data_IF_575560808583
#
_entry.id   IF_575560808583
#
_cell.length_a   1.000
_cell.length_b   1.000
_cell.length_c   1.000
_cell.angle_alpha   90.00
_cell.angle_beta   90.00
_cell.angle_gamma   90.00
#
_symmetry.space_group_name_H-M   'P 1'
#
loop_
_entity.id
_entity.type
_entity.pdbx_description
1 polymer ?
#
# COMPACT_ATOMS: atom_id res chain seq x y z
N UNK A 1 -6.77 13.21 39.47
CA UNK A 1 -6.30 12.03 38.93
C UNK A 1 -5.74 12.80 37.63
N UNK A 2 -4.75 11.86 36.73
CA UNK A 2 -3.98 11.98 35.62
C UNK A 2 -5.01 12.12 34.55
N UNK A 3 -6.25 12.04 34.15
CA UNK A 3 -7.08 12.20 33.34
C UNK A 3 -7.77 13.46 33.30
N UNK A 4 -8.55 13.94 34.48
CA UNK A 4 -8.71 15.53 35.23
C UNK A 4 -7.59 15.96 34.95
N UNK A 5 -5.83 16.01 35.11
CA UNK A 5 -5.07 17.17 35.08
C UNK A 5 -5.08 17.65 33.72
N UNK A 6 -4.97 15.82 32.71
CA UNK A 6 -4.94 16.45 31.16
C UNK A 6 -5.80 17.39 30.38
N UNK A 7 -7.16 16.83 31.08
CA UNK A 7 -8.69 17.60 30.49
C UNK A 7 -8.45 19.05 31.00
N UNK A 8 -8.30 19.42 32.13
CA UNK A 8 -7.71 21.13 32.27
C UNK A 8 -6.64 21.74 31.38
N UNK A 9 -5.53 21.16 30.96
CA UNK A 9 -4.46 21.28 30.07
C UNK A 9 -5.23 21.54 28.76
N UNK A 10 -6.22 20.97 28.37
CA UNK A 10 -7.11 21.22 27.13
C UNK A 10 -7.43 22.19 27.58
N UNK A 11 -8.47 22.68 28.26
CA UNK A 11 -9.69 23.61 28.42
C UNK A 11 -8.58 24.93 28.75
N UNK A 12 -7.23 25.01 29.01
CA UNK A 12 -6.64 26.08 28.78
C UNK A 12 -5.87 26.68 27.72
N UNK A 13 -5.86 26.14 26.53
CA UNK A 13 -5.82 25.59 25.55
C UNK A 13 -4.57 25.44 25.21
N UNK A 14 -4.01 24.30 25.91
CA UNK A 14 -2.62 23.25 26.01
C UNK A 14 -3.02 22.83 24.52
N UNK A 15 -2.35 23.19 23.37
CA UNK A 15 -2.42 22.37 22.32
C UNK A 15 -2.02 20.67 22.58
N UNK A 16 -2.39 19.63 22.26
CA UNK A 16 -2.02 18.31 22.28
C UNK A 16 -0.87 18.09 21.51
N UNK A 17 -0.43 18.69 20.20
CA UNK A 17 0.25 18.90 19.45
C UNK A 17 1.56 19.78 19.82
N UNK A 18 2.02 20.21 21.44
CA UNK A 18 3.21 20.60 22.00
C UNK A 18 4.17 19.60 21.57
N UNK A 19 3.86 17.97 21.72
CA UNK A 19 4.62 17.30 21.16
C UNK A 19 4.63 17.20 20.00
N UNK A 20 5.35 17.12 19.09
CA UNK A 20 5.49 17.45 17.44
C UNK A 20 5.98 15.95 17.28
N UNK A 21 5.34 14.92 17.13
CA UNK A 21 6.13 13.70 16.78
C UNK A 21 6.76 13.73 15.76
N UNK A 22 8.33 13.56 15.44
CA UNK A 22 9.21 13.81 14.43
C UNK A 22 8.54 13.63 13.50
N UNK A 23 7.76 12.55 12.88
CA UNK A 23 7.48 12.53 11.79
C UNK A 23 6.56 13.32 11.10
N UNK A 24 5.99 14.23 11.34
CA UNK A 24 4.86 15.02 10.98
C UNK A 24 6.17 16.27 10.46
N UNK A 25 7.01 16.59 11.40
CA UNK A 25 7.66 17.63 11.09
C UNK A 25 8.90 17.58 9.89
N UNK A 26 9.03 16.71 9.37
CA UNK A 26 9.43 15.99 7.86
C UNK A 26 8.91 16.15 7.26
N UNK A 27 8.08 15.64 6.96
CA UNK A 27 6.89 15.89 5.79
C UNK A 27 6.69 17.52 5.33
N UNK A 28 6.76 18.28 6.36
CA UNK A 28 6.09 19.33 6.21
C UNK A 28 7.44 20.59 5.99
N UNK A 29 8.47 20.15 6.69
CA UNK A 29 9.92 21.05 6.60
C UNK A 29 10.64 20.32 5.33
N UNK A 30 10.16 18.91 4.40
CA UNK A 30 11.17 18.89 3.49
C UNK A 30 10.46 19.43 2.01
N UNK A 31 9.03 19.96 2.42
CA UNK A 31 8.36 20.36 1.19
C UNK A 31 8.86 22.19 1.07
N UNK A 32 8.86 22.75 2.67
CA UNK A 32 9.47 23.98 2.80
C UNK A 32 10.87 23.89 2.26
N UNK A 33 11.73 23.32 2.83
CA UNK A 33 13.52 23.69 2.32
C UNK A 33 13.28 23.73 0.97
N UNK A 34 12.73 22.74 0.05
CA UNK A 34 12.92 22.88 -1.10
C UNK A 34 12.75 24.26 -2.20
N UNK A 35 12.19 24.88 -1.26
CA UNK A 35 11.75 26.79 -1.60
C UNK A 35 12.84 27.37 -1.83
N UNK A 36 13.69 27.23 -0.06
CA UNK A 36 14.65 28.03 0.40
C UNK A 36 15.71 28.02 -0.30
N UNK A 37 16.05 27.01 -0.48
CA UNK A 37 17.33 26.71 -1.16
C UNK A 37 17.88 26.76 -2.41
N UNK A 38 17.04 27.51 -3.01
CA UNK A 38 17.47 29.01 -4.45
C UNK A 38 17.49 29.90 -3.81
N UNK A 39 17.60 30.97 -3.48
CA UNK A 39 18.64 31.91 -2.78
C UNK A 39 19.20 31.79 -1.98
N UNK A 40 20.63 32.17 -2.07
CA UNK A 40 21.66 32.29 -0.84
C UNK A 40 22.58 31.20 -1.20
N UNK A 41 23.74 31.19 -2.29
CA UNK A 41 24.87 31.83 -2.29
C UNK A 41 25.78 32.21 -3.14
N UNK A 42 25.40 33.43 -4.10
CA UNK A 42 26.66 33.81 -4.89
C UNK A 42 27.84 34.04 -3.82
N UNK A 43 29.26 33.43 -3.68
CA UNK A 43 30.27 33.71 -3.34
C UNK A 43 31.04 32.46 -3.24
N UNK A 44 31.30 33.06 -4.30
CA UNK A 44 33.21 32.04 -4.21
C UNK A 44 33.66 31.90 -3.40
N UNK A 45 34.11 30.78 -3.52
CA UNK A 45 36.21 30.43 -3.15
C UNK A 45 36.36 28.93 -3.38
N UNK A 46 37.54 28.47 -4.58
CA UNK A 46 37.63 27.47 -4.96
C UNK A 46 38.66 26.60 -3.97
N UNK A 47 38.95 25.38 -3.07
CA UNK A 47 39.57 24.85 -2.88
C UNK A 47 39.01 23.05 -3.60
N UNK A 48 39.96 22.49 -4.60
CA UNK A 48 39.92 21.42 -4.74
C UNK A 48 39.96 20.29 -3.73
N UNK A 49 39.39 19.22 -3.99
CA UNK A 49 39.36 17.98 -3.11
C UNK A 49 38.80 17.30 -3.49
N UNK A 50 39.26 16.18 -4.21
CA UNK A 50 39.26 14.67 -5.07
C UNK A 50 37.73 14.21 -4.52
N UNK A 51 36.77 14.75 -4.59
CA UNK A 51 35.52 13.25 -4.24
C UNK A 51 35.73 12.22 -5.28
N UNK A 52 36.36 11.49 -5.28
CA UNK A 52 36.32 10.52 -6.34
C UNK A 52 36.23 9.13 -5.44
N UNK A 53 35.02 8.71 -5.12
CA UNK A 53 34.87 7.04 -4.56
C UNK A 53 33.23 6.68 -4.12
N UNK A 54 32.44 7.81 -3.99
CA UNK A 54 30.89 7.49 -3.55
C UNK A 54 30.21 7.32 -4.62
N UNK A 55 30.59 8.19 -5.73
CA UNK A 55 29.65 7.82 -7.18
C UNK A 55 29.47 6.12 -7.63
N UNK A 56 30.58 5.58 -7.21
CA UNK A 56 30.95 4.43 -8.26
C UNK A 56 30.22 2.66 -6.88
N UNK A 57 29.60 3.09 -5.81
CA UNK A 57 29.39 2.21 -5.19
C UNK A 57 27.45 2.41 -5.86
N UNK A 58 27.01 3.32 -5.79
CA UNK A 58 25.32 3.82 -6.02
C UNK A 58 24.82 3.09 -6.96
N UNK A 59 25.42 3.48 -8.71
CA UNK A 59 25.42 2.92 -9.41
C UNK A 59 25.17 0.87 -9.83
N UNK A 60 26.41 0.75 -8.58
CA UNK A 60 25.57 -0.74 -8.63
C UNK A 60 24.93 -1.12 -7.73
N UNK A 61 23.84 -0.35 -7.23
CA UNK A 61 22.53 -0.81 -6.62
C UNK A 61 21.68 -0.95 -7.74
N UNK A 62 21.11 -0.30 -9.05
CA UNK A 62 20.45 -0.10 -9.73
C UNK A 62 21.09 -1.66 -10.61
N UNK A 63 22.76 -1.41 -10.92
CA UNK A 63 22.89 -2.40 -11.66
C UNK A 63 22.85 -3.84 -11.04
N UNK A 64 23.02 -4.64 -9.53
CA UNK A 64 23.08 -5.54 -8.85
C UNK A 64 21.25 -5.78 -9.07
N UNK A 65 20.00 -4.96 -9.17
CA UNK A 65 18.96 -4.90 -9.30
C UNK A 65 17.95 -5.61 -10.50
N UNK A 66 18.72 -4.78 -11.55
CA UNK A 66 18.89 -5.24 -12.62
C UNK A 66 18.86 -6.75 -13.07
N UNK A 67 20.16 -7.19 -12.15
CA UNK A 67 20.71 -9.11 -12.31
C UNK A 67 20.11 -10.06 -11.54
N UNK A 68 19.32 -9.21 -10.84
CA UNK A 68 18.49 -10.21 -9.66
C UNK A 68 16.97 -9.83 -9.99
N UNK A 69 16.76 -9.47 -11.23
CA UNK A 69 15.13 -9.08 -11.93
C UNK A 69 14.66 -10.87 -11.98
N UNK A 70 13.40 -11.24 -11.14
CA UNK A 70 13.11 -12.60 -11.93
C UNK A 70 13.00 -12.77 -13.24
N UNK A 71 13.15 -13.86 -13.60
CA UNK A 71 12.58 -14.05 -14.75
C UNK A 71 10.72 -14.16 -14.78
N UNK A 72 10.95 -14.20 -16.08
CA UNK A 72 8.91 -14.13 -16.49
C UNK A 72 8.47 -15.45 -15.93
N UNK A 73 7.24 -14.74 -15.79
CA UNK A 73 6.50 -15.85 -15.57
C UNK A 73 4.86 -15.93 -16.51
N UNK A 74 4.97 -17.27 -17.19
CA UNK A 74 3.89 -17.64 -17.80
C UNK A 74 2.62 -17.76 -17.04
N UNK A 75 1.39 -17.05 -17.19
CA UNK A 75 -0.29 -17.26 -16.72
C UNK A 75 -0.76 -18.84 -16.74
N UNK A 76 -0.62 -19.65 -18.21
CA UNK A 76 -1.08 -20.98 -17.99
C UNK A 76 -2.16 -20.66 -18.68
N UNK A 77 -3.30 -20.41 -18.70
CA UNK A 77 -4.51 -20.47 -18.39
C UNK A 77 -5.27 -22.01 -18.61
N UNK A 78 -5.90 -22.34 -17.91
CA UNK A 78 -6.49 -23.98 -18.13
C UNK A 78 -7.49 -23.99 -19.43
N UNK A 79 -6.80 -25.03 -20.97
CA UNK A 79 -7.90 -25.10 -21.80
C UNK A 79 -9.14 -25.67 -21.79
N UNK A 80 -9.28 -26.51 -20.55
CA UNK A 80 -10.34 -27.03 -20.67
C UNK A 80 -11.68 -26.53 -20.02
N UNK A 81 -11.49 -25.40 -19.28
CA UNK A 81 -12.21 -24.77 -18.66
C UNK A 81 -13.09 -23.69 -19.72
N UNK A 82 -14.24 -23.13 -19.52
CA UNK A 82 -15.00 -22.44 -20.19
C UNK A 82 -14.83 -20.91 -20.15
N UNK A 83 -14.73 -19.87 -21.50
CA UNK A 83 -13.97 -18.59 -21.25
C UNK A 83 -14.98 -18.04 -20.30
N UNK A 84 -14.74 -17.04 -19.73
CA UNK A 84 -15.78 -16.50 -18.63
C UNK A 84 -14.85 -15.89 -17.05
N UNK A 85 -15.70 -14.67 -16.25
CA UNK A 85 -15.09 -14.35 -14.97
C UNK A 85 -14.18 -15.51 -14.36
N UNK A 86 -14.78 -16.91 -13.86
CA UNK A 86 -14.42 -17.58 -12.73
C UNK A 86 -12.82 -18.00 -13.59
N UNK A 87 -12.89 -18.45 -14.91
CA UNK A 87 -11.19 -19.30 -15.53
C UNK A 87 -10.35 -17.57 -15.42
N UNK A 88 -10.70 -16.75 -15.64
CA UNK A 88 -10.05 -15.65 -15.25
C UNK A 88 -9.34 -15.18 -14.06
N UNK A 89 -10.30 -14.70 -13.73
CA UNK A 89 -10.07 -14.83 -12.08
C UNK A 89 -9.56 -15.89 -11.19
N UNK A 90 -9.64 -17.16 -11.55
CA UNK A 90 -8.65 -18.81 -11.33
C UNK A 90 -7.48 -18.09 -11.80
N UNK A 91 -7.12 -17.71 -13.07
CA UNK A 91 -5.69 -17.90 -13.50
C UNK A 91 -4.85 -16.38 -13.26
N UNK A 92 -5.78 -15.09 -12.27
CA UNK A 92 -5.02 -14.27 -12.34
C UNK A 92 -4.28 -14.64 -10.93
N UNK A 93 -5.25 -15.32 -9.79
CA UNK A 93 -5.12 -15.89 -8.64
C UNK A 93 -3.86 -16.79 -8.45
N UNK A 94 -3.52 -17.81 -9.79
CA UNK A 94 -2.91 -19.01 -9.55
C UNK A 94 -1.37 -18.24 -9.87
N UNK A 95 -1.58 -17.20 -11.28
CA UNK A 95 -0.13 -16.73 -11.13
C UNK A 95 0.14 -15.79 -10.43
N UNK A 96 -0.80 -14.79 -9.82
CA UNK A 96 -0.20 -14.11 -8.40
C UNK A 96 0.48 -14.64 -7.31
N UNK A 97 0.10 -16.11 -6.75
CA UNK A 97 0.24 -16.53 -6.19
C UNK A 97 1.87 -17.04 -6.29
N UNK A 98 2.38 -17.86 -7.67
CA UNK A 98 3.24 -18.16 -8.15
C UNK A 98 4.48 -16.68 -8.06
N UNK A 99 3.79 -15.44 -8.82
CA UNK A 99 5.38 -14.13 -8.87
C UNK A 99 5.21 -13.74 -7.13
N UNK A 100 4.07 -14.35 -6.31
CA UNK A 100 4.68 -13.64 -4.90
C UNK A 100 5.73 -14.92 -4.21
N UNK A 101 5.71 -15.73 -4.88
CA UNK A 101 7.03 -16.92 -4.59
C UNK A 101 8.18 -16.25 -4.66
N UNK A 102 7.99 -15.96 -5.78
CA UNK A 102 9.37 -15.65 -6.73
C UNK A 102 9.72 -14.01 -6.51
N UNK A 103 8.44 -13.08 -5.80
CA UNK A 103 9.13 -11.44 -5.32
C UNK A 103 9.58 -11.86 -3.55
N UNK A 104 8.80 -13.05 -2.79
CA UNK A 104 9.75 -13.45 -1.74
C UNK A 104 11.20 -13.29 -1.73
N UNK A 105 11.50 -14.23 -2.67
CA UNK A 105 13.01 -14.54 -3.33
C UNK A 105 13.83 -13.47 -3.50
N UNK A 106 13.36 -12.88 -4.04
CA UNK A 106 13.59 -11.68 -4.94
C UNK A 106 13.95 -10.47 -3.89
N UNK A 107 12.91 -10.17 -2.94
CA UNK A 107 13.49 -9.33 -1.92
C UNK A 107 14.66 -9.63 -1.21
N UNK A 108 15.45 -10.90 -0.67
CA UNK A 108 16.37 -11.09 -0.51
C UNK A 108 17.63 -11.01 -0.94
N UNK A 109 17.43 -10.56 -1.93
CA UNK A 109 18.74 -10.20 -2.94
C UNK A 109 19.10 -8.21 -2.68
N UNK A 110 18.01 -7.66 -2.26
CA UNK A 110 17.88 -6.15 -2.01
C UNK A 110 18.96 -5.99 -1.08
N UNK A 111 20.22 -5.34 -1.14
CA UNK A 111 21.25 -4.67 -0.77
C UNK A 111 20.54 -4.11 0.64
N UNK A 112 20.79 -4.60 1.60
CA UNK A 112 20.33 -4.29 3.16
C UNK A 112 19.04 -4.86 3.47
N UNK A 113 18.05 -5.20 2.59
CA UNK A 113 16.99 -5.90 3.45
C UNK A 113 16.68 -7.41 3.66
N UNK A 114 17.71 -8.18 3.79
CA UNK A 114 17.71 -9.65 4.20
C UNK A 114 18.99 -9.00 5.88
N UNK A 115 19.14 -7.87 5.90
CA UNK A 115 19.57 -7.35 7.15
C UNK A 115 18.90 -7.09 8.19
N UNK A 116 17.70 -7.11 7.89
CA UNK A 116 16.56 -7.01 8.92
C UNK A 116 16.09 -7.42 9.57
N UNK A 117 14.98 -7.20 10.65
CA UNK A 117 14.37 -8.59 11.59
C UNK A 117 13.60 -9.26 10.29
N UNK A 118 13.31 -10.61 10.83
CA UNK A 118 12.56 -10.97 10.22
C UNK A 118 10.96 -11.00 10.35
N UNK A 119 10.46 -10.02 11.25
CA UNK A 119 9.36 -9.78 11.42
C UNK A 119 9.20 -8.31 10.64
N UNK A 120 10.21 -7.58 10.42
CA UNK A 120 10.60 -6.25 9.66
C UNK A 120 10.49 -7.08 8.10
N UNK A 121 11.36 -8.03 7.75
CA UNK A 121 10.99 -8.35 6.42
C UNK A 121 9.62 -8.76 6.40
N UNK A 122 8.71 -9.09 6.77
CA UNK A 122 7.50 -10.32 6.79
C UNK A 122 6.60 -8.97 6.37
N UNK A 123 6.26 -7.54 7.41
CA UNK A 123 6.01 -6.63 7.33
C UNK A 123 6.24 -5.87 6.44
N UNK A 124 7.59 -5.57 5.78
CA UNK A 124 7.44 -4.78 4.40
C UNK A 124 6.93 -5.38 2.88
N UNK A 125 7.11 -7.20 2.72
CA UNK A 125 6.67 -7.76 2.13
C UNK A 125 4.69 -8.00 2.05
N UNK A 126 4.25 -7.91 3.46
CA UNK A 126 2.57 -7.84 3.70
C UNK A 126 2.15 -6.52 3.29
N UNK A 127 3.04 -5.60 3.51
CA UNK A 127 2.38 -4.58 3.09
C UNK A 127 2.83 -3.63 1.34
N UNK A 128 3.54 -4.35 0.79
CA UNK A 128 3.91 -4.16 -0.58
C UNK A 128 3.79 -4.88 -1.43
N UNK A 129 2.98 -6.11 -2.00
CA UNK A 129 3.54 -7.23 -2.15
C UNK A 129 1.86 -6.74 -3.68
N UNK A 130 1.44 -6.08 -3.60
CA UNK A 130 0.05 -5.73 -4.43
C UNK A 130 1.11 -4.59 -5.28
N UNK A 131 1.79 -3.72 -4.46
CA UNK A 131 2.15 -2.55 -5.71
C UNK A 131 3.66 -2.96 -6.57
N UNK A 132 4.20 -4.53 -5.47
CA UNK A 132 4.85 -4.93 -6.66
C UNK A 132 4.07 -5.44 -7.85
N UNK A 133 3.62 -6.38 -7.47
CA UNK A 133 2.36 -7.01 -9.11
C UNK A 133 2.11 -6.20 -9.66
N UNK A 134 1.34 -4.78 -9.18
CA UNK A 134 0.77 -3.96 -10.19
C UNK A 134 2.07 -3.32 -10.78
N UNK A 135 3.16 -3.00 -10.25
CA UNK A 135 4.38 -2.20 -10.80
C UNK A 135 4.79 -3.08 -12.04
N UNK A 136 4.91 -4.23 -11.90
CA UNK A 136 5.25 -5.47 -12.91
C UNK A 136 4.46 -5.38 -13.75
N UNK A 137 3.41 -5.85 -13.57
CA UNK A 137 1.53 -5.56 -14.86
C UNK A 137 2.40 -4.02 -15.72
N UNK A 138 1.88 -2.70 -14.74
CA UNK A 138 2.26 -2.09 -15.49
C UNK A 138 3.95 -1.68 -16.39
N UNK A 139 4.89 -1.88 -16.08
CA UNK A 139 6.35 -2.64 -17.21
C UNK A 139 6.17 -3.51 -18.03
N UNK A 140 5.50 -4.43 -18.07
CA UNK A 140 4.96 -5.54 -18.73
C UNK A 140 4.23 -4.49 -19.97
N UNK A 141 3.26 -4.17 -19.59
CA UNK A 141 1.78 -3.25 -20.67
C UNK A 141 3.05 -2.12 -21.35
N UNK A 142 4.05 -1.70 -21.35
CA UNK A 142 4.38 -0.36 -21.71
C UNK A 142 4.64 -0.17 -23.50
N UNK A 143 4.58 -1.62 -23.81
CA UNK A 143 4.90 -1.54 -25.13
C UNK A 143 3.38 -1.91 -25.79
N UNK A 144 2.91 -1.94 -25.69
CA UNK A 144 1.09 -2.51 -25.66
C UNK A 144 0.42 -1.16 -25.95
N UNK A 145 -0.87 -0.53 -26.56
CA UNK A 145 -1.70 -0.01 -26.31
C UNK A 145 -2.88 -0.69 -26.25
N UNK A 146 -3.06 0.63 -24.98
CA UNK A 146 -4.75 -0.05 -24.31
C UNK A 146 -5.17 -1.58 -23.85
N UNK A 147 -3.68 -2.02 -23.91
CA UNK A 147 -4.13 -3.27 -23.08
C UNK A 147 -3.42 -3.48 -21.69
N UNK A 148 -3.52 -4.52 -20.88
CA UNK A 148 -2.78 -4.90 -19.95
C UNK A 148 -2.51 -6.52 -19.99
N UNK A 149 -0.86 -6.45 -19.70
CA UNK A 149 0.24 -7.83 -20.39
C UNK A 149 0.35 -8.41 -18.81
N UNK A 150 -0.83 -8.99 -18.16
CA UNK A 150 -0.37 -9.82 -16.78
C UNK A 150 0.59 -11.22 -17.17
N UNK A 151 0.93 -11.50 -18.22
CA UNK A 151 1.76 -12.46 -18.72
C UNK A 151 2.39 -12.66 -19.97
N UNK A 152 2.96 -13.05 -20.53
CA UNK A 152 3.21 -13.51 -21.97
C UNK A 152 2.02 -13.61 -22.95
N UNK A 153 1.61 -14.89 -21.96
CA UNK A 153 0.79 -15.64 -22.63
C UNK A 153 -0.57 -14.97 -21.96
N UNK A 154 -0.86 -14.24 -21.71
CA UNK A 154 -2.12 -13.75 -21.16
C UNK A 154 -2.19 -12.23 -20.90
N UNK A 155 -2.56 -11.49 -22.15
CA UNK A 155 -2.66 -9.91 -22.56
C UNK A 155 -4.28 -9.87 -22.35
N UNK A 156 -4.82 -9.21 -22.22
CA UNK A 156 -6.71 -8.39 -21.51
C UNK A 156 -6.35 -7.02 -22.34
N UNK A 157 -7.23 -7.06 -23.43
CA UNK A 157 -8.18 -5.15 -23.61
C UNK A 157 -8.89 -4.97 -22.68
N UNK A 158 -9.71 -4.04 -23.26
CA UNK A 158 -11.10 -3.58 -22.61
C UNK A 158 -11.85 -4.49 -22.65
N UNK A 159 -12.21 -4.82 -24.00
CA UNK A 159 -13.44 -5.78 -23.92
C UNK A 159 -13.64 -7.14 -22.95
N UNK A 160 -12.20 -7.94 -23.38
CA UNK A 160 -12.02 -8.84 -22.73
C UNK A 160 -12.12 -8.63 -21.26
N UNK A 161 -11.75 -7.66 -20.99
CA UNK A 161 -11.57 -7.52 -19.49
C UNK A 161 -13.27 -7.25 -18.85
N UNK A 162 -14.01 -6.84 -19.99
CA UNK A 162 -15.58 -6.24 -19.28
C UNK A 162 -15.90 -7.73 -19.64
N UNK A 163 -15.67 -9.26 -20.60
CA UNK A 163 -16.01 -10.09 -20.52
C UNK A 163 -15.86 -11.15 -19.64
N UNK A 164 -14.51 -10.59 -19.29
CA UNK A 164 -14.56 -11.76 -17.50
C UNK A 164 -14.45 -11.05 -16.43
N UNK A 165 -14.92 -10.06 -16.34
CA UNK A 165 -15.40 -9.65 -14.85
C UNK A 165 -14.06 -8.99 -14.61
N UNK A 166 -12.86 -8.33 -15.58
CA UNK A 166 -11.60 -7.90 -14.90
C UNK A 166 -11.93 -6.62 -15.18
N UNK A 167 -13.18 -5.62 -15.54
CA UNK A 167 -12.77 -4.36 -16.08
C UNK A 167 -12.63 -2.86 -14.73
N UNK A 168 -12.67 -3.76 -13.68
CA UNK A 168 -12.50 -2.69 -12.35
C UNK A 168 -11.04 -2.30 -12.04
N UNK A 169 -10.49 -4.09 -12.26
CA UNK A 169 -8.92 -3.87 -12.51
C UNK A 169 -8.23 -3.28 -13.48
N UNK A 170 -8.66 -2.96 -14.91
CA UNK A 170 -8.63 -2.65 -15.86
C UNK A 170 -8.44 -1.46 -15.84
N UNK A 171 -9.65 -0.55 -15.46
CA UNK A 171 -9.29 1.08 -15.35
C UNK A 171 -8.66 1.56 -14.24
N UNK A 172 -8.45 0.67 -13.22
CA UNK A 172 -7.59 1.40 -12.42
C UNK A 172 -6.13 0.82 -12.81
N UNK A 173 -5.68 0.11 -13.58
CA UNK A 173 -4.63 -0.16 -13.71
C UNK A 173 -4.32 1.00 -14.92
N UNK A 174 -4.67 0.97 -16.43
CA UNK A 174 -4.75 2.00 -17.15
C UNK A 174 -4.27 2.97 -16.94
N UNK A 175 -4.38 4.06 -16.60
CA UNK A 175 -4.01 5.12 -16.35
C UNK A 175 -2.44 5.07 -15.14
N UNK A 176 -2.04 3.94 -15.10
CA UNK A 176 -0.72 4.06 -14.22
C UNK A 176 0.35 3.47 -15.49
N UNK A 177 0.09 2.42 -15.98
CA UNK A 177 0.35 2.65 -17.19
C UNK A 177 0.72 3.66 -18.37
N UNK A 178 -0.34 4.63 -18.77
CA UNK A 178 -0.19 5.32 -19.74
C UNK A 178 0.35 6.75 -19.09
N UNK A 179 0.70 6.77 -17.47
CA UNK A 179 1.88 7.41 -16.60
C UNK A 179 3.39 7.22 -16.89
N UNK A 180 3.62 6.13 -16.90
CA UNK A 180 4.72 5.30 -17.00
C UNK A 180 5.10 5.52 -18.35
N UNK A 181 4.12 5.11 -19.16
CA UNK A 181 4.48 5.24 -20.58
C UNK A 181 5.17 6.85 -21.13
N UNK A 182 4.04 8.01 -20.63
CA UNK A 182 4.19 9.17 -21.18
C UNK A 182 5.97 9.39 -20.36
N UNK A 183 6.07 9.08 -19.24
CA UNK A 183 7.66 9.33 -18.64
C UNK A 183 8.66 8.67 -19.24
N UNK A 184 8.29 7.73 -19.99
CA UNK A 184 9.45 6.88 -20.82
C UNK A 184 10.05 5.98 -19.69
N UNK A 185 9.57 5.38 -19.03
CA UNK A 185 10.28 4.48 -17.60
C UNK A 185 11.22 3.85 -18.27
N UNK A 186 12.39 3.56 -17.73
CA UNK A 186 13.15 2.45 -17.79
C UNK A 186 13.24 1.28 -17.04
N UNK A 187 14.31 0.36 -17.57
CA UNK A 187 14.18 -1.10 -16.99
C UNK A 187 14.58 -0.33 -15.52
N UNK A 188 16.23 0.19 -15.89
CA UNK A 188 16.45 0.45 -14.62
C UNK A 188 16.16 1.30 -13.08
N UNK A 189 14.88 2.08 -13.85
CA UNK A 189 14.23 2.90 -13.33
C UNK A 189 12.98 2.24 -12.54
N UNK A 190 12.46 1.22 -13.42
CA UNK A 190 11.39 0.10 -12.76
C UNK A 190 11.77 -0.47 -11.90
N UNK A 191 13.17 -1.47 -11.84
CA UNK A 191 13.82 -2.26 -10.78
C UNK A 191 13.63 -1.45 -9.61
N UNK A 192 14.33 -0.56 -9.49
CA UNK A 192 14.91 0.98 -8.44
C UNK A 192 13.12 1.10 -7.78
N UNK A 193 11.99 1.49 -8.73
CA UNK A 193 10.93 1.92 -7.56
C UNK A 193 10.17 0.88 -7.22
N UNK A 194 10.88 -0.58 -7.83
CA UNK A 194 9.54 -1.84 -7.11
C UNK A 194 10.29 -2.12 -6.09
N UNK A 195 12.19 -1.55 -5.78
CA UNK A 195 12.50 -1.78 -4.17
C UNK A 195 11.96 -0.61 -3.41
N UNK A 196 11.64 0.70 -4.09
CA UNK A 196 11.71 1.60 -3.25
C UNK A 196 9.78 1.87 -2.59
N UNK A 197 9.39 0.56 -4.15
CA UNK A 197 7.53 0.63 -3.22
C UNK A 197 7.70 -0.45 -1.90
N UNK A 198 9.12 -1.50 -1.86
CA UNK A 198 8.82 -2.71 -1.14
C UNK A 198 9.69 -1.90 0.46
N UNK A 199 10.06 -1.13 0.17
CA UNK A 199 10.81 -0.26 1.24
C UNK A 199 9.93 1.12 1.61
N UNK A 200 9.20 1.49 1.05
CA UNK A 200 8.73 2.85 1.55
C UNK A 200 7.07 2.37 1.94
N UNK A 201 7.31 0.88 3.08
CA UNK A 201 5.88 0.42 3.24
C UNK A 201 4.95 1.61 4.68
N UNK A 202 3.66 1.70 4.32
CA UNK A 202 3.33 2.12 4.87
C UNK A 202 2.69 0.64 6.77
N UNK A 203 3.24 0.13 6.80
CA UNK A 203 3.32 -0.77 7.84
C UNK A 203 3.57 -0.26 9.47
N UNK A 204 2.37 -0.39 9.82
CA UNK A 204 2.38 -0.06 11.94
C UNK A 204 3.48 -0.79 12.39
N UNK A 205 3.66 -2.14 11.93
CA UNK A 205 4.55 -3.06 12.42
C UNK A 205 6.01 -2.97 12.57
N UNK A 206 6.98 -2.18 12.20
CA UNK A 206 8.08 -1.92 11.82
C UNK A 206 8.59 -1.74 13.56
N UNK A 207 9.41 -2.73 13.50
CA UNK A 207 10.40 -2.86 15.11
C UNK A 207 11.64 -2.01 14.70
N UNK A 208 12.49 -1.88 13.60
CA UNK A 208 13.57 -0.89 13.29
C UNK A 208 13.19 0.16 12.28
N UNK A 209 12.53 0.93 12.73
CA UNK A 209 12.62 1.91 12.06
C UNK A 209 14.00 2.80 11.63
N UNK A 210 14.60 2.78 12.06
CA UNK A 210 15.78 3.25 11.32
C UNK A 210 16.40 2.50 10.42
N UNK A 211 16.54 1.03 10.94
CA UNK A 211 16.86 0.41 9.42
C UNK A 211 16.20 0.43 8.30
N UNK A 212 14.73 0.53 8.45
CA UNK A 212 14.13 0.49 6.98
C UNK A 212 14.37 1.88 6.68
N UNK A 213 14.55 2.85 7.59
CA UNK A 213 14.46 4.29 6.99
C UNK A 213 16.02 4.54 6.26
N UNK A 214 17.15 3.45 6.53
CA UNK A 214 18.54 3.62 5.93
C UNK A 214 18.60 2.65 4.47
N UNK A 215 17.58 1.68 4.80
CA UNK A 215 17.50 1.29 2.85
C UNK A 215 16.83 1.78 2.12
N UNK A 216 15.67 2.89 2.83
CA UNK A 216 14.96 3.43 1.88
C UNK A 216 15.66 4.08 1.45
N UNK A 217 16.89 5.22 2.16
CA UNK A 217 17.65 6.34 1.99
C UNK A 217 18.88 5.93 0.98
N UNK A 218 19.67 4.37 1.24
CA UNK A 218 19.78 4.03 0.10
C UNK A 218 19.23 3.58 -1.28
N UNK A 219 18.06 3.52 -1.52
CA UNK A 219 17.16 3.24 -2.78
C UNK A 219 16.79 4.69 -3.21
N UNK A 220 17.02 5.61 -2.57
CA UNK A 220 16.85 6.86 -3.55
C UNK A 220 17.93 7.43 -3.68
N UNK A 221 18.58 6.98 -2.85
CA UNK A 221 19.95 7.93 -3.35
C UNK A 221 20.56 7.16 -5.08
N UNK A 222 20.69 5.85 -4.55
CA UNK A 222 20.48 4.82 -5.60
C UNK A 222 19.54 5.45 -7.20
N UNK A 223 18.67 5.80 -6.82
CA UNK A 223 17.93 6.48 -8.05
C UNK A 223 18.30 7.88 -8.58
N UNK A 224 18.42 8.70 -7.23
CA UNK A 224 18.96 10.14 -7.27
C UNK A 224 20.07 9.97 -8.65
N UNK A 225 21.52 9.10 -7.72
CA UNK A 225 22.66 9.42 -8.45
C UNK A 225 22.28 8.61 -10.04
N UNK A 226 21.80 7.77 -10.17
CA UNK A 226 21.50 6.93 -11.77
C UNK A 226 20.47 8.08 -12.83
N UNK A 227 19.48 8.73 -11.90
CA UNK A 227 19.25 9.70 -12.99
C UNK A 227 20.24 11.22 -13.11
N UNK A 228 21.30 11.17 -12.30
CA UNK A 228 22.13 12.55 -12.23
C UNK A 228 22.76 12.30 -13.27
N UNK A 229 23.04 10.76 -13.23
CA UNK A 229 24.00 10.26 -14.46
C UNK A 229 23.68 10.44 -16.03
N UNK A 230 22.79 9.13 -16.00
CA UNK A 230 22.23 8.94 -17.26
C UNK A 230 21.51 10.04 -17.97
N UNK A 231 20.12 10.74 -16.84
CA UNK A 231 19.59 11.67 -17.80
C UNK A 231 19.79 13.09 -17.14
N UNK A 232 20.80 13.39 -17.11
CA UNK A 232 21.38 15.36 -16.72
C UNK A 232 20.50 16.52 -17.38
N UNK A 233 20.44 16.03 -18.60
CA UNK A 233 19.04 16.65 -18.58
C UNK A 233 17.72 16.81 -18.21
N UNK A 234 17.39 15.96 -17.49
CA UNK A 234 15.94 16.73 -16.63
C UNK A 234 16.31 16.34 -15.42
N UNK A 235 17.13 17.42 -14.81
CA UNK A 235 17.29 17.37 -12.92
C UNK A 235 16.51 16.83 -12.05
N UNK A 236 14.72 16.65 -12.54
CA UNK A 236 13.70 16.87 -11.65
C UNK A 236 13.29 15.11 -12.07
N UNK A 237 13.95 13.94 -13.04
CA UNK A 237 13.25 12.91 -13.33
C UNK A 237 13.52 12.07 -12.22
N UNK A 238 14.19 11.91 -11.53
CA UNK A 238 13.94 11.05 -9.64
C UNK A 238 13.30 11.62 -9.15
N UNK A 239 12.53 12.50 -8.74
CA UNK A 239 11.41 13.37 -8.17
C UNK A 239 10.00 12.77 -9.10
N UNK A 240 10.15 12.99 -10.31
CA UNK A 240 8.87 12.63 -11.65
C UNK A 240 8.22 11.00 -10.95
N UNK A 241 9.33 10.56 -11.26
CA UNK A 241 9.40 8.97 -10.46
C UNK A 241 8.62 8.43 -9.51
N UNK A 242 9.30 9.34 -8.46
CA UNK A 242 8.67 8.62 -7.21
C UNK A 242 7.60 9.72 -6.85
N UNK A 243 6.76 10.84 -7.91
CA UNK A 243 5.47 11.34 -7.91
C UNK A 243 4.34 10.38 -8.04
N UNK A 244 4.73 9.16 -8.69
CA UNK A 244 4.15 7.81 -9.16
C UNK A 244 3.55 7.03 -8.14
N UNK A 245 4.47 6.89 -7.45
CA UNK A 245 4.37 6.06 -6.04
C UNK A 245 2.79 6.01 -5.54
N UNK A 246 2.37 7.69 -5.34
CA UNK A 246 1.17 7.53 -4.70
C UNK A 246 -0.08 7.02 -5.80
N UNK A 247 0.10 6.79 -6.78
CA UNK A 247 -1.01 7.00 -7.98
C UNK A 247 -0.87 4.80 -8.01
N UNK A 248 0.10 4.77 -7.82
CA UNK A 248 0.55 2.82 -7.42
C UNK A 248 0.14 2.69 -6.11
N UNK A 249 0.16 2.99 -5.39
CA UNK A 249 -0.41 2.92 -4.08
C UNK A 249 -1.69 2.82 -4.31
N UNK A 250 -2.50 3.55 -4.74
CA UNK A 250 -4.01 3.53 -5.02
C UNK A 250 -4.85 2.45 -5.75
N UNK A 251 -4.00 2.51 -7.05
CA UNK A 251 -4.20 1.26 -8.03
C UNK A 251 -3.80 -0.24 -7.13
N UNK A 252 -2.77 -0.10 -6.67
CA UNK A 252 -2.72 -1.44 -5.33
C UNK A 252 -3.64 -1.69 -4.24
N UNK A 253 -4.17 -0.69 -3.99
CA UNK A 253 -5.46 -0.54 -2.81
C UNK A 253 -6.73 -0.90 -3.59
N UNK A 254 -6.99 -0.60 -4.65
CA UNK A 254 -7.76 -1.24 -5.56
C UNK A 254 -7.87 -2.54 -5.95
N UNK A 255 -7.15 -3.09 -6.32
CA UNK A 255 -6.64 -3.93 -6.76
C UNK A 255 -7.12 -5.72 -5.46
N UNK A 256 -6.14 -4.98 -4.17
CA UNK A 256 -6.55 -5.66 -2.76
C UNK A 256 -7.86 -5.64 -2.51
N UNK A 257 -8.89 -4.72 -3.07
CA UNK A 257 -10.53 -4.39 -2.78
C UNK A 257 -10.95 -5.70 -3.92
N UNK A 258 -10.61 -5.32 -4.81
CA UNK A 258 -11.47 -6.13 -5.81
C UNK A 258 -11.25 -7.90 -5.45
N UNK A 259 -10.07 -8.25 -5.30
CA UNK A 259 -9.61 -9.25 -4.95
C UNK A 259 -10.03 -10.23 -3.65
N UNK A 260 -10.07 -9.10 -2.46
CA UNK A 260 -11.01 -9.43 -1.35
C UNK A 260 -12.65 -9.92 -1.79
N UNK A 261 -13.34 -8.54 -2.34
CA UNK A 261 -14.84 -8.95 -2.76
C UNK A 261 -14.61 -10.63 -3.65
N UNK A 262 -14.10 -10.99 -4.25
CA UNK A 262 -13.99 -12.38 -5.20
C UNK A 262 -13.77 -12.91 -3.84
N UNK A 263 -12.72 -12.72 -3.07
CA UNK A 263 -12.65 -14.02 -2.32
C UNK A 263 -14.16 -14.33 -1.34
N UNK A 264 -14.43 -13.16 -0.64
CA UNK A 264 -15.93 -13.30 0.06
C UNK A 264 -16.80 -14.10 -0.65
N UNK A 265 -16.85 -13.99 -1.86
CA UNK A 265 -17.95 -14.50 -2.89
C UNK A 265 -17.85 -16.28 -2.79
N UNK A 266 -16.37 -16.67 -2.62
CA UNK A 266 -16.22 -17.91 -2.44
C UNK A 266 -16.08 -18.97 -3.52
N UNK A 267 -16.25 -18.45 -5.06
CA UNK A 267 -16.56 -18.87 -6.22
C UNK A 267 -15.19 -19.56 -7.23
N UNK A 268 -13.71 -18.23 -6.39
CA UNK A 268 -12.85 -18.92 -7.12
C UNK A 268 -11.73 -19.09 -6.19
N UNK A 269 -10.95 -20.60 -6.73
CA UNK A 269 -9.84 -20.72 -5.75
C UNK A 269 -9.02 -19.98 -5.77
N UNK A 270 -8.42 -19.69 -4.28
CA UNK A 270 -7.21 -18.83 -3.98
C UNK A 270 -5.88 -19.89 -3.78
N UNK A 271 -5.01 -19.97 -3.94
CA UNK A 271 -3.69 -20.47 -2.91
C UNK A 271 -3.71 -20.02 -1.63
N UNK A 272 -2.88 -20.49 -0.92
CA UNK A 272 -2.12 -20.48 0.50
C UNK A 272 -1.52 -18.80 0.73
N UNK A 273 -0.72 -18.90 -0.15
CA UNK A 273 0.19 -17.59 -0.35
C UNK A 273 -0.58 -16.25 -0.45
N UNK A 274 -1.06 -16.36 -1.30
CA UNK A 274 -2.01 -15.44 -1.82
C UNK A 274 -3.21 -14.78 -0.81
N UNK A 275 -3.75 -16.02 -0.39
CA UNK A 275 -4.74 -15.75 0.62
C UNK A 275 -4.22 -14.53 2.02
N UNK A 276 -3.17 -15.50 2.33
CA UNK A 276 -2.31 -15.23 3.85
C UNK A 276 -1.57 -14.07 3.43
N UNK A 277 -1.36 -13.63 2.43
CA UNK A 277 -0.68 -11.77 2.38
C UNK A 277 -2.57 -11.01 2.14
N UNK A 278 -3.69 -11.08 1.46
CA UNK A 278 -4.52 -10.56 1.41
C UNK A 278 -5.16 -10.46 2.46
N UNK A 279 -4.91 -11.40 3.33
CA UNK A 279 -5.92 -11.21 5.30
C UNK A 279 -4.90 -10.28 5.60
N UNK A 280 -3.36 -10.64 5.45
CA UNK A 280 -2.84 -9.41 6.29
C UNK A 280 -2.75 -8.21 6.34
N UNK A 281 -3.46 -7.58 4.62
CA UNK A 281 -3.74 -6.12 4.68
C UNK A 281 -4.77 -5.46 5.45
N UNK A 282 -5.81 -6.65 5.75
CA UNK A 282 -6.86 -5.98 6.31
C UNK A 282 -7.10 -6.24 8.22
N UNK A 283 -6.00 -6.66 8.18
CA UNK A 283 -5.71 -6.80 9.75
C UNK A 283 -5.37 -5.22 10.45
N UNK A 284 -4.93 -4.19 9.44
CA UNK A 284 -5.53 -2.61 9.28
C UNK A 284 -6.51 -2.21 9.10
N UNK A 285 -7.45 -2.23 10.31
CA UNK A 285 -8.91 -1.20 9.72
C UNK A 285 -9.04 -0.08 9.59
N UNK A 286 -7.73 0.71 9.83
CA UNK A 286 -7.45 2.58 9.50
C UNK A 286 -7.40 3.23 8.13
N UNK A 287 -7.20 2.14 7.38
CA UNK A 287 -7.37 2.98 5.46
C UNK A 287 -7.56 2.78 4.62
N UNK A 288 -8.27 1.80 5.01
CA UNK A 288 -9.54 1.16 3.54
C UNK A 288 -10.42 2.34 3.89
N UNK A 289 -10.87 2.60 5.07
CA UNK A 289 -12.60 3.50 5.77
C UNK A 289 -12.15 4.84 5.12
N UNK A 290 -10.97 4.88 4.26
CA UNK A 290 -10.66 6.60 4.00
C UNK A 290 -10.59 6.68 2.27
N UNK A 291 -10.60 5.65 1.95
CA UNK A 291 -10.57 5.59 0.23
C UNK A 291 -11.55 4.74 -0.17
N UNK A 292 -12.47 4.18 0.48
CA UNK A 292 -13.73 3.67 0.13
C UNK A 292 -14.98 4.78 0.06
N UNK A 293 -15.04 5.23 -1.08
CA UNK A 293 -16.21 6.33 -1.51
C UNK A 293 -17.47 6.00 -0.50
N UNK A 294 -18.55 7.09 -0.31
CA UNK A 294 -19.05 7.22 0.45
C UNK A 294 -20.31 5.94 0.35
N UNK A 295 -20.66 5.71 -1.26
CA UNK A 295 -21.76 4.98 -2.24
C UNK A 295 -21.40 3.53 -1.65
N UNK A 296 -20.05 3.14 -1.42
CA UNK A 296 -20.08 1.39 -1.19
C UNK A 296 -20.72 1.27 0.20
N UNK A 297 -20.90 1.91 0.99
CA UNK A 297 -20.63 1.62 2.54
C UNK A 297 -22.87 2.14 2.23
N UNK A 298 -23.16 2.36 1.88
CA UNK A 298 -24.63 3.32 1.75
C UNK A 298 -25.45 1.51 1.42
N UNK A 299 -24.65 0.61 -0.16
CA UNK A 299 -24.94 -0.44 -0.30
C UNK A 299 -25.12 -1.97 0.49
N UNK A 300 -24.06 -1.63 1.23
CA UNK A 300 -23.53 -2.78 2.71
C UNK A 300 -24.67 -2.61 3.18
N UNK A 301 -24.77 -1.35 3.88
CA UNK A 301 -25.68 -1.24 4.84
C UNK A 301 -27.62 -1.40 4.44
N UNK A 302 -27.90 -0.76 2.88
CA UNK A 302 -29.07 -1.69 2.35
C UNK A 302 -29.14 -2.95 2.65
N UNK A 303 -28.23 -4.00 2.21
CA UNK A 303 -28.19 -5.43 1.61
C UNK A 303 -28.44 -5.97 3.14
N UNK A 304 -27.98 -5.43 4.46
CA UNK A 304 -27.80 -5.78 5.33
C UNK A 304 -29.12 -4.83 6.44
N UNK A 305 -29.32 -4.45 5.84
CA UNK A 305 -30.89 -4.06 6.30
C UNK A 305 -32.11 -4.05 6.00
N UNK A 306 -32.30 -4.46 4.67
CA UNK A 306 -32.66 -5.38 3.95
C UNK A 306 -33.59 -6.84 4.37
N UNK A 307 -32.40 -7.35 4.99
CA UNK A 307 -32.49 -8.56 5.76
C UNK A 307 -33.00 -8.81 6.86
N UNK A 308 -33.01 -7.59 7.34
CA UNK A 308 -33.83 -7.35 8.81
C UNK A 308 -34.84 -6.61 9.43
N UNK A 309 -35.76 -6.17 8.50
CA UNK A 309 -36.84 -5.55 8.74
C UNK A 309 -37.76 -6.29 8.10
N UNK A 310 -38.61 -7.77 8.64
CA UNK A 310 -39.90 -7.03 8.19
C UNK A 310 -40.76 -6.46 9.44
N UNK A 311 -41.60 -5.67 9.37
CA UNK A 311 -42.47 -4.95 10.14
C UNK A 311 -42.33 -3.39 10.70
N UNK A 312 -42.66 -2.55 10.51
CA UNK A 312 -42.71 -0.83 11.18
C UNK A 312 -41.35 -0.24 10.44
N UNK A 313 -42.03 0.90 9.44
CA UNK A 313 -41.75 1.92 8.76
C UNK A 313 -41.75 3.12 10.16
N UNK A 314 -41.05 3.81 10.54
CA UNK A 314 -40.59 5.40 10.79
C UNK A 314 -39.21 5.90 10.30
N UNK A 315 -39.66 7.12 9.56
CA UNK A 315 -37.97 8.05 8.72
C UNK A 315 -38.26 8.47 10.09
N UNK A 316 -36.74 8.25 10.47
CA UNK A 316 -35.54 8.77 11.50
C UNK A 316 -34.82 9.99 10.39
N UNK A 317 -34.36 11.22 10.80
CA UNK A 317 -33.64 12.24 10.05
C UNK A 317 -32.31 11.90 10.15
N UNK A 318 -31.47 12.36 8.89
CA UNK A 318 -29.79 11.85 8.91
C UNK A 318 -29.27 12.27 9.86
N UNK A 319 -29.24 13.11 10.77
CA UNK A 319 -28.28 13.79 11.52
C UNK A 319 -28.34 13.60 13.23
N UNK A 320 -29.13 12.68 13.35
CA UNK A 320 -29.20 11.50 14.91
C UNK A 320 -28.69 10.44 14.43
N UNK A 321 -27.89 9.88 13.33
CA UNK A 321 -27.95 8.40 13.16
C UNK A 321 -26.07 7.74 13.54
N UNK A 322 -25.32 9.37 13.52
CA UNK A 322 -23.71 8.93 13.57
C UNK A 322 -23.29 8.85 14.95
N UNK A 323 -24.04 9.25 15.82
CA UNK A 323 -23.77 8.71 17.49
C UNK A 323 -23.92 7.19 17.68
N UNK A 324 -25.11 6.62 17.22
CA UNK A 324 -25.92 5.50 17.40
C UNK A 324 -25.10 3.87 16.91
N UNK A 325 -24.72 4.49 15.58
CA UNK A 325 -23.93 3.34 15.37
C UNK A 325 -22.68 2.98 15.31
N UNK A 326 -22.05 3.97 15.71
CA UNK A 326 -20.78 3.70 16.56
C UNK A 326 -20.43 3.46 17.67
N UNK A 327 -21.50 3.30 19.04
CA UNK A 327 -21.39 2.60 20.00
C UNK A 327 -22.46 1.06 19.94
N UNK A 328 -23.03 0.80 18.81
CA UNK A 328 -23.15 -0.49 18.31
C UNK A 328 -22.15 -1.25 17.87
N UNK A 329 -21.23 -0.37 17.84
CA UNK A 329 -20.05 -1.41 16.80
C UNK A 329 -18.91 -1.47 18.37
N UNK A 330 -19.10 -0.76 19.11
CA UNK A 330 -18.16 -0.75 20.10
C UNK A 330 -18.81 -1.71 21.26
N UNK A 331 -20.15 -2.10 20.82
CA UNK A 331 -20.71 -2.78 22.05
C UNK A 331 -20.63 -4.17 21.39
N UNK A 332 -20.66 -4.43 20.21
CA UNK A 332 -20.77 -5.83 19.73
C UNK A 332 -19.11 -6.22 19.86
N UNK A 333 -17.98 -5.57 19.52
CA UNK A 333 -16.59 -5.91 19.75
C UNK A 333 -16.39 -6.14 21.27
N UNK A 334 -17.03 -5.66 22.71
CA UNK A 334 -16.81 -6.24 23.93
C UNK A 334 -17.70 -7.32 24.11
N UNK A 335 -18.62 -7.64 23.40
CA UNK A 335 -19.47 -8.82 23.73
C UNK A 335 -18.82 -9.79 23.04
N UNK A 336 -17.80 -9.93 22.24
CA UNK A 336 -16.99 -11.12 21.18
C UNK A 336 -15.93 -11.48 21.82
N UNK A 337 -15.31 -10.37 22.82
CA UNK A 337 -14.32 -10.71 23.89
C UNK A 337 -14.57 -11.79 24.98
N UNK A 338 -15.78 -12.00 25.24
CA UNK A 338 -16.33 -12.77 26.80
C UNK A 338 -17.19 -14.22 26.00
N UNK A 339 -16.12 -15.34 26.12
CA UNK A 339 -16.79 -16.65 26.64
C UNK A 339 -14.80 -17.83 26.29
N UNK A 340 -14.85 -18.82 27.58
CA UNK A 340 -15.06 -18.70 28.99
C UNK A 340 -14.18 -19.53 29.46
N UNK A 341 -13.57 -19.60 30.72
CA UNK A 341 -12.89 -20.23 31.45
C UNK A 341 -12.89 -20.50 32.78
N UNK A 342 -13.21 -20.70 34.02
CA UNK A 342 -13.84 -21.28 35.11
C UNK A 342 -11.88 -20.74 35.92
N UNK A 343 -12.21 -19.81 36.65
CA UNK A 343 -11.42 -20.54 38.29
C UNK A 343 -11.43 -18.72 38.78
N UNK A 344 -11.74 -19.58 40.33
CA UNK A 344 -11.76 -18.95 41.24
C UNK A 344 -11.24 -17.97 41.91
N UNK A 345 -11.58 -16.92 43.00
CA UNK A 345 -10.94 -15.48 43.79
C UNK A 345 -10.88 -14.22 43.75
N UNK A 346 -12.00 -13.40 43.63
CA UNK A 346 -12.08 -12.45 44.31
C UNK A 346 -10.92 -11.23 43.88
N UNK A 347 -11.49 -9.91 43.67
CA UNK A 347 -11.89 -8.43 44.03
C UNK A 347 -12.41 -7.80 42.94
N UNK A 348 -13.92 -6.63 43.45
CA UNK A 348 -14.01 -5.92 42.43
C UNK A 348 -13.33 -4.69 41.90
N UNK A 349 -13.44 -4.01 40.73
CA UNK A 349 -12.64 -3.42 40.17
C UNK A 349 -14.14 -2.14 39.89
N UNK A 350 -14.65 -1.09 40.42
CA UNK A 350 -15.46 -0.14 39.90
C UNK A 350 -16.13 0.35 39.14
N UNK A 351 -17.29 0.14 38.54
CA UNK A 351 -17.92 0.22 37.33
C UNK A 351 -18.52 2.23 37.55
N UNK A 352 -17.88 2.73 36.92
CA UNK A 352 -18.09 4.15 36.88
C UNK A 352 -19.25 4.00 35.77
N UNK A 353 -20.36 4.74 36.29
CA UNK A 353 -21.66 4.81 35.85
C UNK A 353 -21.44 6.61 34.78
N UNK A 354 -21.54 6.87 33.28
CA UNK A 354 -21.75 7.90 32.51
C UNK A 354 -23.33 8.11 32.50
N UNK A 355 -23.48 9.03 33.53
CA UNK A 355 -24.79 9.80 33.38
C UNK A 355 -24.57 11.16 32.05
N UNK A 356 -25.84 10.63 31.23
CA UNK A 356 -25.90 11.14 29.74
C UNK A 356 -26.67 12.54 29.72
N UNK A 357 -25.81 13.96 29.66
CA UNK A 357 -26.70 15.06 29.16
C UNK A 357 -26.94 14.97 27.84
#
# INVERSE_FOLDING_TARGET
>A
CQACRFMKCLKVGMLKEGECSFSHLILCLHFRTLSERFIVTKASLSLHLPSINVSLTVTKIVSHLLVVEPEKIYAMPDPTMPDGDIKALTTLCDLADRELVVIIGWAKHIPGFSTLSLADQMSLLQSAWMEILVLSIVFRSLPCEEEIVYAEDYVVDEEQARLSGLLDLHVAILPLVRRYKKLRVEKEEFVTLKAIALANSDSMHIEDIEAVQRLQDSLHEALQDFEGSQHAEDPRRAGKLLMTLPLLRQTAAKAVQHFYSIKMQGKVPMHKLFLEMLEAKLHHPIKLGLLADFNTFETVLNIKIIGETNNSFKRMNINQIDCGITIMYIKMLCTEIRQPRSCYNQRPIAVYHLKLL
#
